data_IF_060586711969
#
_entry.id   IF_060586711969
#
_cell.length_a   1.000
_cell.length_b   1.000
_cell.length_c   1.000
_cell.angle_alpha   90.00
_cell.angle_beta   90.00
_cell.angle_gamma   90.00
#
_symmetry.space_group_name_H-M   'P 1'
#
loop_
_entity.id
_entity.type
_entity.pdbx_description
1 polymer ?
#
# COMPACT_ATOMS: atom_id res chain seq x y z
N UNK A 1 9.94 0.30 23.14
CA UNK A 1 9.87 1.49 24.11
C UNK A 1 8.63 2.36 22.63
N UNK A 2 7.34 2.14 23.13
CA UNK A 2 6.61 2.59 22.12
C UNK A 2 6.53 4.22 22.57
N UNK A 3 6.84 5.01 21.56
CA UNK A 3 6.29 6.62 21.57
C UNK A 3 5.05 6.34 21.55
N UNK A 4 4.32 7.53 22.55
CA UNK A 4 3.24 7.64 22.64
C UNK A 4 3.14 9.17 22.45
N UNK A 5 3.06 9.29 21.07
CA UNK A 5 3.01 10.68 19.47
C UNK A 5 2.08 11.48 20.13
N UNK A 6 2.19 11.91 21.44
CA UNK A 6 1.36 13.46 21.81
C UNK A 6 2.40 14.61 21.24
N UNK A 7 1.22 15.25 20.23
CA UNK A 7 1.76 16.71 19.72
C UNK A 7 3.30 17.31 20.64
N UNK A 8 3.59 16.68 21.77
CA UNK A 8 3.97 17.20 22.53
C UNK A 8 5.60 16.46 22.72
N UNK A 9 6.09 15.98 22.09
CA UNK A 9 6.91 15.27 21.51
C UNK A 9 8.29 15.75 21.21
N UNK A 10 9.36 15.96 22.58
CA UNK A 10 10.53 17.05 21.96
C UNK A 10 11.52 16.29 20.49
N UNK A 11 12.53 17.74 20.61
CA UNK A 11 12.98 17.10 19.00
C UNK A 11 14.16 16.07 20.19
N UNK A 12 14.58 16.17 21.55
CA UNK A 12 15.67 15.02 21.85
C UNK A 12 15.15 13.49 21.48
N UNK A 13 13.31 13.70 22.57
CA UNK A 13 12.78 11.82 22.37
C UNK A 13 12.67 11.66 20.62
N UNK A 14 12.66 12.25 19.81
CA UNK A 14 12.59 12.33 18.15
C UNK A 14 13.74 11.70 18.17
N UNK A 15 15.10 12.10 18.30
CA UNK A 15 16.16 11.61 17.85
C UNK A 15 16.15 10.16 18.59
N UNK A 16 16.04 9.87 19.97
CA UNK A 16 16.39 8.38 20.53
C UNK A 16 16.05 7.88 19.91
N UNK A 17 14.48 7.89 19.32
CA UNK A 17 13.31 7.10 19.13
C UNK A 17 13.84 6.62 17.58
N UNK A 18 14.34 7.60 16.84
CA UNK A 18 15.31 7.37 15.58
C UNK A 18 16.69 6.47 15.56
N UNK A 19 17.17 7.00 16.59
CA UNK A 19 18.54 5.93 16.78
C UNK A 19 18.23 4.53 17.34
N UNK A 20 16.94 4.38 18.58
CA UNK A 20 16.63 3.23 18.33
C UNK A 20 16.20 2.51 17.59
N UNK A 21 15.80 2.67 16.31
CA UNK A 21 15.08 2.83 15.01
C UNK A 21 16.59 1.94 14.10
N UNK A 22 17.31 3.16 13.70
CA UNK A 22 18.32 3.30 12.65
C UNK A 22 19.66 2.10 13.43
N UNK A 23 19.70 1.96 14.81
CA UNK A 23 20.63 1.03 15.11
C UNK A 23 20.05 -0.08 16.29
N UNK A 24 19.16 -0.77 15.57
CA UNK A 24 18.14 -1.42 16.14
C UNK A 24 19.18 -2.50 16.38
N UNK A 25 20.05 -3.27 15.36
CA UNK A 25 21.10 -4.33 15.38
C UNK A 25 22.28 -3.81 15.84
N UNK A 26 22.66 -2.61 16.28
CA UNK A 26 23.60 -2.08 16.89
C UNK A 26 24.49 -0.76 15.70
N UNK A 27 25.46 -0.42 16.52
CA UNK A 27 25.79 0.61 15.71
C UNK A 27 26.93 0.27 14.94
N UNK A 28 26.99 0.93 13.86
CA UNK A 28 28.08 0.58 12.36
C UNK A 28 29.01 1.71 12.05
N UNK A 29 29.80 2.31 12.31
CA UNK A 29 30.21 3.63 11.86
C UNK A 29 30.49 3.45 9.96
N UNK A 30 30.06 4.26 9.38
CA UNK A 30 30.12 4.59 7.98
C UNK A 30 31.29 4.83 7.52
N UNK A 31 33.14 4.68 8.33
CA UNK A 31 33.77 5.19 7.96
C UNK A 31 34.79 4.15 8.06
N UNK A 32 34.53 3.62 9.21
CA UNK A 32 35.70 2.42 9.56
C UNK A 32 34.82 1.02 10.01
N UNK A 33 33.68 0.59 9.89
CA UNK A 33 33.05 -0.02 10.16
C UNK A 33 33.16 -0.66 11.66
N UNK A 34 33.57 0.10 12.64
CA UNK A 34 33.68 -0.01 13.96
C UNK A 34 32.14 -0.18 14.65
N UNK A 35 31.84 -1.31 14.99
CA UNK A 35 30.53 -1.43 16.08
C UNK A 35 30.17 -0.85 17.32
N UNK A 36 31.25 0.04 18.13
CA UNK A 36 31.54 1.02 19.16
C UNK A 36 31.35 2.44 18.72
N UNK A 37 30.50 2.91 19.57
CA UNK A 37 30.14 4.46 19.70
C UNK A 37 30.40 4.79 20.87
N UNK A 38 30.46 6.49 21.57
CA UNK A 38 29.77 6.84 22.46
C UNK A 38 28.83 7.77 22.14
N UNK A 39 27.63 7.88 22.59
CA UNK A 39 26.45 8.86 22.59
C UNK A 39 27.18 9.96 23.62
N UNK A 40 27.09 11.14 22.72
CA UNK A 40 26.67 12.57 23.17
C UNK A 40 25.22 12.62 23.77
N UNK A 41 25.08 13.97 24.33
CA UNK A 41 24.22 14.59 25.12
C UNK A 41 23.22 14.66 23.78
N UNK A 42 23.69 15.04 22.83
CA UNK A 42 22.91 15.95 21.50
C UNK A 42 22.33 14.72 20.96
N UNK A 43 22.39 13.39 20.79
CA UNK A 43 21.81 12.00 20.92
C UNK A 43 22.73 11.87 18.97
N UNK A 44 23.76 11.98 19.21
CA UNK A 44 24.94 12.05 18.52
C UNK A 44 26.20 11.03 18.70
N UNK A 45 26.50 9.79 17.48
CA UNK A 45 27.20 8.63 18.19
C UNK A 45 28.70 9.06 18.02
N UNK A 46 29.71 9.16 18.66
CA UNK A 46 30.98 9.11 18.34
C UNK A 46 32.50 7.56 17.79
N UNK A 47 32.03 7.21 17.06
CA UNK A 47 32.79 6.13 17.06
C UNK A 47 34.48 6.05 17.73
N UNK A 48 34.42 4.77 18.42
CA UNK A 48 35.37 4.81 19.19
C UNK A 48 36.84 4.39 19.08
N UNK A 49 36.79 4.11 17.55
CA UNK A 49 38.03 3.37 16.61
C UNK A 49 38.80 4.90 15.91
N UNK A 50 37.90 5.34 15.01
CA UNK A 50 38.31 6.33 14.44
C UNK A 50 37.93 8.30 14.40
N UNK A 51 36.90 8.49 16.20
CA UNK A 51 36.29 9.63 16.07
C UNK A 51 35.27 10.07 15.17
N UNK A 52 34.87 9.59 14.46
CA UNK A 52 34.05 10.41 13.50
C UNK A 52 32.49 10.51 14.17
N UNK A 53 32.00 11.79 14.21
CA UNK A 53 30.53 11.81 14.88
C UNK A 53 29.19 11.63 13.76
N UNK A 54 28.73 11.17 13.97
CA UNK A 54 27.39 10.78 13.04
C UNK A 54 26.01 11.09 14.21
N UNK A 55 25.52 11.93 13.29
CA UNK A 55 24.08 12.07 13.50
C UNK A 55 23.26 10.96 13.24
N UNK A 56 21.79 11.02 13.90
CA UNK A 56 20.88 10.25 13.88
C UNK A 56 20.19 9.88 12.57
N UNK A 57 20.32 11.77 12.18
CA UNK A 57 19.81 12.03 10.91
C UNK A 57 20.68 11.64 9.35
N UNK A 58 22.03 11.81 9.97
CA UNK A 58 22.90 11.75 8.32
C UNK A 58 22.59 10.76 7.45
N UNK A 59 22.85 10.90 6.39
CA UNK A 59 22.64 9.96 5.25
C UNK A 59 21.25 9.56 5.21
N UNK A 60 19.93 10.32 5.66
CA UNK A 60 18.12 9.70 5.11
C UNK A 60 17.98 11.19 5.07
N UNK A 61 16.46 10.74 5.03
CA UNK A 61 15.71 11.87 4.37
C UNK A 61 15.87 13.39 5.20
N UNK A 62 16.05 13.29 6.61
CA UNK A 62 16.02 14.37 7.38
C UNK A 62 17.29 14.90 7.50
N UNK A 63 18.40 14.18 7.29
CA UNK A 63 19.56 15.40 6.86
C UNK A 63 19.34 16.69 6.43
N UNK A 64 19.98 17.33 7.00
CA UNK A 64 19.41 18.58 6.55
C UNK A 64 18.65 19.47 6.25
N UNK A 65 17.67 19.10 7.11
CA UNK A 65 16.23 19.63 6.81
C UNK A 65 16.18 20.63 7.98
N UNK A 66 15.59 21.91 7.89
CA UNK A 66 15.09 22.85 8.61
C UNK A 66 13.72 22.56 8.99
N UNK A 67 13.33 21.94 8.67
CA UNK A 67 11.95 21.14 9.32
C UNK A 67 12.25 20.78 11.31
N UNK A 68 12.40 20.47 11.85
CA UNK A 68 12.46 20.32 13.22
C UNK A 68 11.55 18.37 13.44
N UNK A 69 12.47 17.70 14.19
CA UNK A 69 12.05 16.08 13.63
C UNK A 69 10.78 15.86 14.36
N UNK A 70 9.83 16.98 15.46
CA UNK A 70 8.70 16.60 15.78
C UNK A 70 7.89 17.40 14.45
N UNK A 71 7.73 17.82 13.97
CA UNK A 71 7.05 17.95 13.28
C UNK A 71 7.01 17.24 11.81
N UNK A 72 8.34 16.50 11.45
CA UNK A 72 8.60 15.34 10.74
C UNK A 72 7.23 14.18 11.16
N UNK A 73 7.67 13.98 12.19
CA UNK A 73 6.69 12.42 13.40
C UNK A 73 5.57 12.66 13.17
N UNK A 74 4.73 14.49 13.64
CA UNK A 74 3.77 14.43 13.26
C UNK A 74 2.67 14.36 12.07
N UNK A 75 3.73 14.61 10.85
CA UNK A 75 3.00 14.41 9.68
C UNK A 75 3.35 12.79 9.07
N UNK A 76 3.90 12.44 9.57
CA UNK A 76 4.37 10.98 9.06
C UNK A 76 2.66 10.30 9.84
N UNK A 77 2.66 10.55 11.18
CA UNK A 77 1.08 10.26 12.12
C UNK A 77 0.17 10.14 11.00
N UNK A 78 0.23 11.84 10.89
CA UNK A 78 -1.17 12.22 10.12
C UNK A 78 -1.40 11.87 8.83
N UNK A 79 -0.22 11.83 8.28
CA UNK A 79 -0.63 10.62 6.84
C UNK A 79 -0.84 9.42 7.02
N UNK A 80 -0.35 8.50 8.12
CA UNK A 80 -0.58 7.37 8.13
C UNK A 80 -1.84 7.30 8.73
N UNK A 81 -2.60 7.96 9.70
CA UNK A 81 -3.82 7.43 9.93
C UNK A 81 -4.71 7.80 9.16
N UNK A 82 -4.57 9.00 8.27
CA UNK A 82 -5.48 9.45 6.82
C UNK A 82 -5.56 8.11 5.54
N UNK A 83 -4.19 7.30 5.73
CA UNK A 83 -3.86 6.41 4.77
C UNK A 83 -3.00 7.21 3.65
N UNK A 84 -2.79 8.02 3.54
CA UNK A 84 -2.22 9.13 2.28
C UNK A 84 -3.52 9.96 1.82
N UNK A 85 -4.48 9.97 2.34
CA UNK A 85 -5.56 10.95 2.13
C UNK A 85 -4.94 12.57 2.29
N UNK A 86 -4.79 13.44 3.27
CA UNK A 86 -4.29 14.25 3.51
C UNK A 86 -3.12 14.80 2.60
N UNK A 87 -4.00 16.57 2.51
CA UNK A 87 -3.38 17.07 1.36
C UNK A 87 -1.85 18.53 1.88
N UNK A 88 -1.82 18.55 1.24
CA UNK A 88 -0.18 19.33 1.52
C UNK A 88 -0.28 20.52 2.11
N UNK A 89 -1.63 21.26 1.80
CA UNK A 89 -2.14 22.49 1.98
C UNK A 89 -2.62 22.09 3.40
N UNK A 90 -3.23 21.41 4.08
CA UNK A 90 -3.75 20.54 5.44
C UNK A 90 -2.48 20.37 6.19
N UNK A 91 -1.68 19.94 6.11
CA UNK A 91 -0.22 19.61 6.62
C UNK A 91 0.33 21.29 7.01
N UNK A 92 0.68 22.02 5.90
CA UNK A 92 1.21 23.21 6.03
C UNK A 92 0.46 24.10 7.24
N UNK A 93 -0.71 24.29 7.23
CA UNK A 93 -2.06 25.22 8.47
C UNK A 93 -1.65 24.28 9.65
N UNK A 94 -1.58 22.77 9.54
CA UNK A 94 -2.07 22.03 11.04
C UNK A 94 -0.60 22.23 11.61
N UNK A 95 0.20 22.04 10.94
CA UNK A 95 1.92 21.67 11.59
C UNK A 95 2.31 23.26 11.44
N UNK A 96 1.60 24.24 11.16
CA UNK A 96 2.90 25.99 10.96
C UNK A 96 3.71 25.64 10.03
N UNK A 97 3.82 24.59 9.14
CA UNK A 97 5.08 24.52 8.06
C UNK A 97 5.55 25.88 7.02
N UNK A 98 6.47 26.70 7.27
CA UNK A 98 6.80 27.99 6.49
C UNK A 98 6.52 27.87 5.60
N UNK A 99 6.16 27.08 4.73
CA UNK A 99 5.97 27.64 3.00
C UNK A 99 5.36 26.01 2.18
N UNK A 100 4.13 26.11 1.56
CA UNK A 100 3.41 24.99 0.73
C UNK A 100 4.64 24.27 0.19
N UNK A 101 5.60 24.85 -0.39
CA UNK A 101 6.51 23.97 -1.31
C UNK A 101 7.46 23.00 -0.20
N UNK A 102 7.40 23.58 0.95
CA UNK A 102 7.94 22.50 2.10
C UNK A 102 7.05 21.59 2.52
N UNK A 103 5.79 21.59 2.24
CA UNK A 103 4.55 21.11 2.69
C UNK A 103 4.12 20.02 1.53
N UNK A 104 4.49 20.36 0.35
CA UNK A 104 4.64 19.70 -0.62
C UNK A 104 5.97 18.09 -0.69
N UNK A 105 6.44 18.76 -0.81
CA UNK A 105 7.73 18.04 -0.50
C UNK A 105 7.93 17.09 0.85
N UNK A 106 7.68 17.29 1.83
CA UNK A 106 7.33 16.31 2.71
C UNK A 106 6.21 15.48 2.56
N UNK A 107 5.21 15.84 2.14
CA UNK A 107 4.50 14.93 1.88
C UNK A 107 4.49 14.07 0.79
N UNK A 108 5.01 14.23 0.13
CA UNK A 108 5.55 13.75 -1.42
C UNK A 108 6.59 12.08 -0.74
N UNK A 109 7.23 12.86 0.06
CA UNK A 109 8.37 11.63 0.94
C UNK A 109 7.41 10.94 1.50
N UNK A 110 6.90 11.26 2.66
CA UNK A 110 6.27 10.36 3.73
C UNK A 110 5.00 9.16 2.63
N UNK A 111 4.50 10.43 1.58
CA UNK A 111 3.17 9.36 0.77
C UNK A 111 3.91 8.13 0.02
N UNK A 112 5.16 8.21 -0.15
CA UNK A 112 6.62 7.54 -1.27
C UNK A 112 6.48 6.31 -0.21
N UNK A 113 6.97 6.66 0.83
CA UNK A 113 7.49 5.79 2.19
C UNK A 113 6.22 4.63 2.72
N UNK A 114 4.97 5.34 3.02
CA UNK A 114 3.90 4.75 3.50
C UNK A 114 3.64 3.74 2.19
N UNK A 115 4.08 4.29 0.92
CA UNK A 115 3.19 3.25 -0.25
C UNK A 115 4.12 2.54 -0.42
N UNK A 116 5.66 2.26 0.08
CA UNK A 116 6.30 1.53 0.05
C UNK A 116 6.32 0.11 0.99
N UNK A 117 6.39 1.13 1.91
CA UNK A 117 6.35 -0.13 3.36
C UNK A 117 4.82 -0.71 2.61
N UNK A 118 3.76 -0.49 2.94
CA UNK A 118 2.36 -1.47 2.24
C UNK A 118 2.83 -2.24 1.23
N UNK A 119 3.35 -1.71 0.08
CA UNK A 119 3.94 -2.21 -0.78
C UNK A 119 4.61 -3.58 -0.07
N UNK A 120 5.44 -3.42 0.54
CA UNK A 120 6.69 -4.64 0.99
C UNK A 120 5.80 -5.42 1.78
N UNK A 121 5.05 -4.86 2.51
CA UNK A 121 3.86 -6.21 3.87
C UNK A 121 3.11 -6.88 3.19
N UNK A 122 2.36 -6.18 2.13
CA UNK A 122 1.60 -6.71 1.36
C UNK A 122 1.97 -8.13 0.40
N UNK A 123 2.85 -7.49 0.03
CA UNK A 123 3.98 -9.04 -0.65
C UNK A 123 4.29 -9.99 -0.16
N UNK A 124 4.58 -9.50 1.47
CA UNK A 124 5.09 -11.17 2.36
C UNK A 124 3.67 -11.03 3.16
N UNK A 125 2.77 -10.87 3.08
CA UNK A 125 0.96 -11.39 3.49
C UNK A 125 0.51 -12.77 2.35
N UNK A 126 -0.17 -13.14 2.77
CA UNK A 126 -0.56 -14.82 2.08
C UNK A 126 -2.18 -13.49 1.16
N UNK A 127 -1.99 -14.35 -0.01
CA UNK A 127 -3.05 -14.32 -0.86
C UNK A 127 -4.28 -14.14 -0.21
N UNK A 128 -4.73 -12.92 0.15
CA UNK A 128 -6.15 -13.16 0.80
C UNK A 128 -7.40 -12.83 -0.04
N UNK A 129 -8.28 -14.23 0.07
CA UNK A 129 -9.55 -13.86 -0.87
C UNK A 129 -10.45 -12.51 -0.92
N UNK A 130 -11.12 -12.64 -1.74
CA UNK A 130 -12.00 -11.23 -1.74
C UNK A 130 -12.98 -11.20 -0.71
N UNK A 131 -13.69 -10.14 -0.04
CA UNK A 131 -15.18 -10.38 0.65
C UNK A 131 -16.41 -10.48 -0.37
N UNK A 132 -17.51 -10.24 0.03
CA UNK A 132 -18.64 -10.36 -0.95
C UNK A 132 -18.88 -9.34 0.16
N UNK A 133 -19.28 -8.35 -0.66
CA UNK A 133 -19.83 -8.49 -2.23
C UNK A 133 -18.59 -7.94 -3.49
N UNK A 134 -18.63 -8.89 -4.49
CA UNK A 134 -17.26 -8.34 -5.26
C UNK A 134 -18.43 -8.45 -6.86
N UNK A 135 -17.91 -7.50 -7.82
CA UNK A 135 -17.94 -7.28 -9.20
C UNK A 135 -16.89 -8.22 -10.02
N UNK A 136 -17.77 -8.58 -10.64
CA UNK A 136 -16.72 -9.73 -11.69
C UNK A 136 -16.89 -9.43 -13.03
N UNK A 137 -15.72 -8.95 -14.04
CA UNK A 137 -15.89 -8.40 -15.07
C UNK A 137 -14.49 -9.27 -15.76
N UNK A 138 -15.28 -9.30 -17.23
CA UNK A 138 -14.32 -9.96 -18.25
C UNK A 138 -13.88 -8.70 -19.17
N UNK A 139 -12.69 -8.65 -19.39
CA UNK A 139 -12.12 -7.16 -19.81
C UNK A 139 -11.37 -7.84 -21.54
N UNK A 140 -11.24 -7.07 -22.52
CA UNK A 140 -10.71 -7.77 -23.52
C UNK A 140 -9.48 -6.57 -23.68
N UNK A 141 -8.49 -6.40 -23.90
CA UNK A 141 -7.26 -6.00 -23.86
C UNK A 141 -6.27 -6.01 -25.04
N UNK A 142 -6.16 -4.73 -26.19
CA UNK A 142 -5.47 -5.06 -26.99
C UNK A 142 -3.90 -4.24 -26.55
N UNK A 143 -2.90 -5.07 -27.08
CA UNK A 143 -1.55 -4.36 -26.27
C UNK A 143 -0.90 -4.98 -27.78
N UNK A 144 -0.18 -3.93 -28.41
CA UNK A 144 0.58 -4.06 -29.95
C UNK A 144 0.37 -5.33 -30.93
N UNK A 145 -1.28 -5.02 -30.69
CA UNK A 145 -1.95 -5.89 -31.73
C UNK A 145 -2.24 -7.37 -31.18
N UNK A 146 -1.81 -7.74 -29.73
CA UNK A 146 -2.20 -9.14 -29.56
C UNK A 146 -3.46 -8.70 -28.64
N UNK A 147 -4.08 -9.59 -28.48
CA UNK A 147 -5.55 -9.84 -28.05
C UNK A 147 -5.53 -10.49 -26.34
N UNK A 148 -5.86 -10.03 -25.85
CA UNK A 148 -5.77 -10.66 -24.14
C UNK A 148 -7.23 -10.51 -23.22
N UNK A 149 -6.97 -11.90 -22.68
CA UNK A 149 -8.59 -11.45 -21.90
C UNK A 149 -8.26 -11.69 -20.80
N UNK A 150 -9.10 -10.86 -19.67
CA UNK A 150 -8.39 -10.77 -18.31
C UNK A 150 -9.81 -10.74 -17.70
N UNK A 151 -10.41 -11.36 -16.58
CA UNK A 151 -11.12 -11.75 -15.86
C UNK A 151 -10.41 -10.73 -14.63
N UNK A 152 -11.51 -9.66 -14.23
CA UNK A 152 -11.19 -8.70 -12.95
C UNK A 152 -12.56 -9.35 -11.79
N UNK A 153 -11.86 -9.04 -10.63
CA UNK A 153 -13.01 -9.48 -9.32
C UNK A 153 -12.62 -8.41 -8.40
N UNK A 154 -13.56 -7.39 -7.89
CA UNK A 154 -13.75 -6.09 -7.60
C UNK A 154 -14.19 -6.18 -5.91
N UNK A 155 -13.76 -6.14 -5.17
CA UNK A 155 -14.86 -6.28 -3.57
C UNK A 155 -15.04 -4.90 -3.51
N UNK A 156 -16.47 -4.66 -2.60
CA UNK A 156 -17.51 -3.47 -2.75
C UNK A 156 -17.71 -3.03 -1.70
N UNK A 157 -17.08 -2.04 -1.39
CA UNK A 157 -17.08 -1.87 0.01
C UNK A 157 -18.12 -0.33 0.17
N UNK A 158 -19.27 -0.37 0.17
CA UNK A 158 -20.34 0.62 0.15
C UNK A 158 -20.24 1.28 -1.45
N UNK A 159 -20.08 2.23 -1.65
CA UNK A 159 -20.23 3.24 -3.01
C UNK A 159 -18.37 2.94 -3.08
N UNK A 160 -17.24 2.09 -2.91
CA UNK A 160 -15.95 2.06 -2.78
C UNK A 160 -15.69 0.80 -3.59
N UNK A 161 -14.42 1.44 -4.22
CA UNK A 161 -13.62 -0.10 -4.48
C UNK A 161 -12.74 -0.40 -3.47
N UNK A 162 -12.79 -1.92 -3.02
CA UNK A 162 -12.13 -2.42 -2.06
C UNK A 162 -11.08 -3.13 -2.65
N UNK A 163 -10.75 -4.52 -2.42
CA UNK A 163 -9.60 -5.04 -3.26
C UNK A 163 -9.98 -5.63 -4.35
N UNK A 164 -8.93 -5.62 -5.23
CA UNK A 164 -9.06 -6.55 -6.52
C UNK A 164 -8.40 -7.53 -7.04
N UNK A 165 -8.77 -8.79 -7.53
CA UNK A 165 -7.90 -9.60 -8.19
C UNK A 165 -8.07 -9.12 -9.31
N UNK A 166 -6.64 -9.86 -10.56
CA UNK A 166 -7.08 -9.57 -11.74
C UNK A 166 -6.00 -10.56 -12.25
N UNK A 167 -6.35 -11.38 -12.93
CA UNK A 167 -5.92 -12.66 -14.01
C UNK A 167 -6.18 -12.55 -15.43
N UNK A 168 -5.14 -12.67 -15.77
CA UNK A 168 -5.29 -13.29 -17.67
C UNK A 168 -6.00 -14.78 -18.05
N UNK A 169 -6.91 -14.40 -18.44
CA UNK A 169 -7.88 -15.73 -19.01
C UNK A 169 -8.09 -16.15 -20.73
N UNK A 170 -8.13 -17.28 -21.04
CA UNK A 170 -8.62 -17.64 -22.43
C UNK A 170 -9.82 -17.53 -22.61
N UNK A 171 -11.17 -17.13 -21.38
CA UNK A 171 -12.03 -17.29 -21.60
C UNK A 171 -12.98 -18.11 -21.78
N UNK A 172 -12.09 -19.13 -21.27
CA UNK A 172 -13.36 -20.55 -20.70
C UNK A 172 -13.74 -20.70 -19.06
N UNK A 173 -15.17 -21.41 -19.27
CA UNK A 173 -15.79 -21.42 -18.50
C UNK A 173 -15.26 -22.03 -17.53
N UNK A 174 -14.18 -23.25 -17.13
CA UNK A 174 -13.12 -23.53 -16.58
C UNK A 174 -12.51 -22.94 -15.47
N UNK A 175 -11.69 -22.20 -16.25
CA UNK A 175 -10.84 -20.84 -15.53
C UNK A 175 -12.04 -19.64 -15.03
N UNK A 176 -12.69 -19.46 -15.43
CA UNK A 176 -13.55 -18.65 -14.51
C UNK A 176 -14.02 -19.64 -13.53
N UNK A 177 -14.49 -20.57 -13.14
CA UNK A 177 -14.72 -21.54 -12.45
C UNK A 177 -13.50 -21.33 -11.37
N UNK A 178 -12.70 -21.56 -11.69
CA UNK A 178 -11.41 -22.34 -10.90
C UNK A 178 -10.93 -20.54 -9.89
N UNK A 179 -11.04 -19.41 -11.06
CA UNK A 179 -11.24 -18.26 -10.50
C UNK A 179 -11.99 -17.48 -9.27
N UNK A 180 -12.89 -17.94 -9.29
CA UNK A 180 -14.02 -17.91 -8.26
C UNK A 180 -13.70 -18.21 -7.61
N UNK A 181 -13.61 -19.41 -7.49
CA UNK A 181 -13.12 -20.67 -6.05
C UNK A 181 -12.05 -20.24 -5.89
N UNK A 182 -11.18 -19.51 -6.45
CA UNK A 182 -9.48 -19.42 -5.79
C UNK A 182 -9.38 -18.03 -5.08
N UNK A 183 -10.69 -16.79 -5.39
CA UNK A 183 -10.44 -15.90 -5.46
C UNK A 183 -11.41 -14.95 -4.51
N UNK A 184 -12.51 -15.70 -4.53
CA UNK A 184 -13.56 -15.15 -3.40
C UNK A 184 -14.18 -16.27 -2.56
N UNK A 185 -14.28 -15.41 -1.09
CA UNK A 185 -14.35 -15.83 -0.04
C UNK A 185 -15.65 -15.94 0.37
N UNK A 186 -16.20 -17.23 0.10
CA UNK A 186 -18.20 -17.58 0.01
C UNK A 186 -18.65 -17.99 1.82
N UNK A 187 -18.80 -16.87 2.62
CA UNK A 187 -19.36 -16.93 3.37
C UNK A 187 -20.70 -17.61 3.27
N UNK A 188 -20.86 -18.66 4.27
CA UNK A 188 -22.59 -19.26 4.52
C UNK A 188 -22.61 -18.58 6.24
N UNK A 189 -24.01 -17.96 5.75
CA UNK A 189 -24.51 -17.08 7.22
C UNK A 189 -24.55 -18.50 8.00
N UNK A 190 -25.06 -18.37 9.26
CA UNK A 190 -25.47 -19.62 10.49
C UNK A 190 -26.65 -20.41 10.18
N UNK A 191 -27.36 -19.57 9.24
CA UNK A 191 -28.20 -20.64 8.52
C UNK A 191 -28.42 -21.44 7.48
N UNK A 192 -26.96 -21.24 6.70
CA UNK A 192 -26.93 -22.11 5.76
C UNK A 192 -27.09 -21.70 4.20
N UNK A 193 -27.55 -20.57 4.41
CA UNK A 193 -27.88 -19.78 3.39
C UNK A 193 -26.45 -18.68 3.08
N UNK A 194 -26.45 -19.15 1.85
CA UNK A 194 -24.96 -18.34 1.08
C UNK A 194 -25.40 -17.12 0.89
N UNK A 195 -24.73 -15.89 1.37
CA UNK A 195 -24.25 -14.37 1.24
C UNK A 195 -24.97 -13.89 -0.27
N UNK A 196 -25.58 -13.75 -0.47
CA UNK A 196 -25.80 -13.31 -2.61
C UNK A 196 -24.62 -12.13 -2.40
N UNK A 197 -23.84 -12.02 -3.60
CA UNK A 197 -23.34 -10.91 -3.31
C UNK A 197 -22.08 -10.87 -4.72
N UNK A 198 -22.47 -12.03 -5.35
CA UNK A 198 -21.51 -11.79 -6.83
C UNK A 198 -22.30 -10.71 -7.95
N UNK A 199 -21.54 -9.84 -8.54
CA UNK A 199 -22.56 -8.74 -9.48
C UNK A 199 -21.71 -9.40 -11.07
N UNK A 200 -22.45 -10.13 -11.34
CA UNK A 200 -21.57 -10.32 -13.25
C UNK A 200 -22.00 -9.46 -13.88
N UNK A 201 -21.96 -9.62 -15.44
CA UNK A 201 -22.29 -9.06 -16.93
C UNK A 201 -22.97 -10.28 -17.23
N UNK A 202 -23.72 -10.14 -18.09
CA UNK A 202 -24.73 -11.46 -19.03
C UNK A 202 -23.83 -12.51 -19.36
N UNK A 203 -22.41 -12.18 -19.58
CA UNK A 203 -21.48 -13.38 -20.55
C UNK A 203 -21.03 -14.19 -19.67
N UNK A 204 -21.64 -14.96 -18.35
CA UNK A 204 -20.97 -15.56 -17.56
C UNK A 204 -21.41 -17.22 -18.41
N UNK A 205 -20.75 -18.07 -18.71
CA UNK A 205 -20.87 -19.74 -19.01
C UNK A 205 -22.03 -20.19 -18.03
N UNK A 206 -23.16 -20.57 -18.62
CA UNK A 206 -24.25 -21.24 -18.34
C UNK A 206 -23.86 -22.35 -16.59
N UNK A 207 -22.79 -22.77 -16.94
CA UNK A 207 -22.55 -24.20 -15.88
C UNK A 207 -22.18 -23.49 -14.99
N UNK A 208 -21.33 -21.99 -14.99
CA UNK A 208 -21.30 -21.24 -13.93
C UNK A 208 -22.02 -20.63 -13.14
N UNK A 209 -23.54 -19.87 -14.13
CA UNK A 209 -24.08 -19.72 -13.66
C UNK A 209 -25.20 -20.28 -12.67
N UNK A 210 -25.36 -21.76 -13.27
CA UNK A 210 -26.51 -22.70 -12.40
C UNK A 210 -25.28 -22.97 -11.08
N UNK A 211 -23.93 -22.86 -10.67
CA UNK A 211 -23.36 -23.38 -9.77
C UNK A 211 -23.36 -22.09 -8.36
N UNK A 212 -23.31 -21.23 -9.42
CA UNK A 212 -23.14 -19.53 -8.32
C UNK A 212 -24.61 -18.92 -8.49
N UNK A 213 -25.51 -19.81 -8.71
CA UNK A 213 -26.60 -19.50 -9.21
C UNK A 213 -27.45 -18.62 -7.75
N UNK A 214 -27.21 -18.80 -6.48
CA UNK A 214 -27.77 -18.10 -5.37
C UNK A 214 -26.93 -17.18 -4.54
N UNK A 215 -25.53 -16.89 -5.78
CA UNK A 215 -24.52 -15.81 -5.15
C UNK A 215 -24.26 -14.91 -6.07
N UNK A 216 -24.67 -14.95 -7.68
CA UNK A 216 -25.49 -14.15 -8.36
C UNK A 216 -26.27 -13.18 -8.24
N UNK A 217 -26.28 -11.95 -8.28
CA UNK A 217 -27.14 -10.81 -8.08
C UNK A 217 -26.94 -10.68 -10.14
N UNK A 218 -28.04 -10.91 -10.77
CA UNK A 218 -28.17 -10.06 -12.43
C UNK A 218 -28.07 -8.57 -11.87
N UNK A 219 -27.63 -7.36 -11.73
CA UNK A 219 -27.83 -6.35 -11.72
C UNK A 219 -27.75 -5.62 -13.17
N UNK A 220 -29.11 -5.23 -13.50
CA UNK A 220 -28.92 -3.81 -14.80
C UNK A 220 -28.12 -2.60 -14.14
N UNK A 221 -27.85 -2.72 -13.08
CA UNK A 221 -27.07 -1.58 -12.41
C UNK A 221 -25.29 -1.52 -12.20
N UNK A 222 -24.95 -0.62 -12.61
CA UNK A 222 -23.88 -0.62 -12.48
C UNK A 222 -22.55 -1.12 -12.02
N UNK A 223 -21.80 -1.71 -13.23
CA UNK A 223 -20.49 -2.26 -12.97
C UNK A 223 -19.84 -1.39 -12.47
N UNK A 224 -19.65 -0.15 -11.92
CA UNK A 224 -18.64 1.10 -11.74
C UNK A 224 -17.65 0.96 -11.45
N UNK A 225 -17.89 0.22 -10.37
CA UNK A 225 -15.89 -0.43 -9.55
C UNK A 225 -15.20 -1.20 -10.48
N UNK A 226 -15.70 -2.11 -11.47
CA UNK A 226 -15.27 -3.15 -12.38
C UNK A 226 -14.74 -2.13 -13.44
N UNK A 227 -15.37 -1.18 -13.96
CA UNK A 227 -15.49 -0.38 -15.34
C UNK A 227 -14.21 0.84 -14.24
N UNK A 228 -14.24 1.04 -13.48
CA UNK A 228 -13.01 2.02 -12.69
C UNK A 228 -11.51 1.39 -12.80
N UNK A 229 -11.97 0.10 -12.29
CA UNK A 229 -10.22 -0.55 -12.50
C UNK A 229 -10.06 -1.04 -13.56
N UNK A 230 -11.33 -1.60 -14.83
CA UNK A 230 -10.92 -1.76 -15.98
C UNK A 230 -9.81 -0.52 -16.51
N UNK A 231 -10.46 0.45 -16.74
CA UNK A 231 -9.57 2.02 -16.90
C UNK A 231 -8.18 2.10 -16.40
N UNK A 232 -8.44 1.92 -14.85
CA UNK A 232 -6.94 2.15 -14.83
C UNK A 232 -6.00 1.09 -15.00
N UNK A 233 -6.25 -0.05 -15.06
CA UNK A 233 -5.53 -1.00 -15.59
C UNK A 233 -4.99 -0.98 -17.30
N UNK A 234 -6.14 -0.69 -17.90
CA UNK A 234 -5.90 -0.04 -19.52
C UNK A 234 -4.57 0.90 -19.36
N UNK A 235 -4.37 1.96 -18.54
CA UNK A 235 -3.82 3.05 -18.12
C UNK A 235 -2.38 2.38 -17.88
N UNK A 236 -2.45 1.77 -16.50
CA UNK A 236 -1.36 0.75 -15.90
C UNK A 236 -0.67 0.10 -17.26
N UNK A 237 -1.51 -0.48 -18.14
CA UNK A 237 -0.59 -1.63 -18.92
C UNK A 237 0.04 -0.56 -20.18
N UNK A 238 -0.53 0.39 -20.42
CA UNK A 238 -0.40 1.14 -22.17
C UNK A 238 1.23 1.76 -21.26
N UNK A 239 1.73 2.17 -20.17
CA UNK A 239 2.57 3.07 -19.44
C UNK A 239 3.69 2.27 -18.89
N UNK A 240 3.13 0.83 -18.91
CA UNK A 240 4.70 -0.26 -18.24
C UNK A 240 4.63 -1.94 -18.68
N UNK A 241 3.96 -1.57 -19.43
CA UNK A 241 4.15 -3.03 -20.60
C UNK A 241 5.22 -3.44 -20.87
N UNK A 242 5.94 -4.46 -20.60
CA UNK A 242 7.48 -5.10 -21.03
C UNK A 242 7.46 -6.50 -21.18
N UNK A 243 6.56 -7.79 -22.09
CA UNK A 243 6.43 -7.92 -22.51
C UNK A 243 6.06 -9.49 -21.76
N UNK A 244 5.43 -8.63 -20.47
CA UNK A 244 5.20 -10.27 -19.87
C UNK A 244 3.80 -9.27 -19.14
N UNK A 245 2.41 -10.50 -19.49
CA UNK A 245 1.22 -9.43 -19.34
C UNK A 245 0.36 -10.42 -17.58
N UNK A 246 0.81 -11.54 -17.51
CA UNK A 246 0.57 -11.95 -16.28
C UNK A 246 1.81 -11.12 -15.13
N UNK A 247 2.65 -10.78 -15.04
CA UNK A 247 3.39 -9.85 -14.76
C UNK A 247 2.94 -8.40 -14.09
N UNK A 248 2.63 -8.37 -14.97
CA UNK A 248 1.53 -6.56 -15.03
C UNK A 248 0.09 -6.88 -14.46
N UNK A 249 -0.73 -7.87 -14.44
CA UNK A 249 -1.52 -8.10 -13.72
C UNK A 249 -1.47 -8.50 -12.16
N UNK A 250 -0.17 -9.07 -11.83
CA UNK A 250 -0.05 -9.55 -10.19
C UNK A 250 0.31 -7.59 -10.30
N UNK A 251 1.40 -7.51 -10.65
CA UNK A 251 1.82 -6.10 -10.14
C UNK A 251 0.59 -4.63 -10.01
N UNK A 252 -0.43 -4.26 -10.52
CA UNK A 252 -1.63 -3.99 -10.41
C UNK A 252 -2.02 -4.06 -9.86
N UNK A 253 -1.93 -5.58 -9.22
CA UNK A 253 -2.88 -5.51 -8.27
C UNK A 253 -2.65 -5.55 -6.67
N UNK A 254 -1.08 -5.94 -6.67
CA UNK A 254 -0.58 -5.60 -5.52
C UNK A 254 -0.23 -3.63 -5.12
N UNK A 255 0.38 -3.32 -6.55
CA UNK A 255 -0.15 -1.93 -6.01
C UNK A 255 -1.46 -1.35 -5.86
N UNK A 256 -2.57 -1.73 -6.21
CA UNK A 256 -4.05 -1.17 -5.47
C UNK A 256 -4.32 -1.68 -4.19
N UNK A 257 -4.29 -3.46 -3.97
CA UNK A 257 -4.48 -3.81 -2.44
C UNK A 257 -3.65 -3.04 -1.43
N UNK A 258 -2.22 -3.35 -1.48
CA UNK A 258 -1.38 -2.64 -0.70
C UNK A 258 -2.19 -1.21 0.08
N UNK A 259 -2.33 -0.79 -0.43
CA UNK A 259 -3.66 0.44 -0.01
C UNK A 259 -4.18 0.29 1.29
N UNK A 260 -4.72 -1.28 1.30
CA UNK A 260 -5.68 -1.87 2.53
C UNK A 260 -4.74 -2.33 3.58
N UNK A 261 -3.39 -2.44 3.57
CA UNK A 261 -2.34 -2.61 4.59
C UNK A 261 -1.88 -1.55 5.10
N UNK A 262 -2.81 -2.22 6.71
CA UNK A 262 -2.23 -1.18 7.87
C UNK A 262 -0.50 -1.50 8.34
N UNK A 263 -0.35 0.05 8.06
CA UNK A 263 0.97 -0.08 8.53
C UNK A 263 1.51 0.69 9.99
N UNK A 264 2.78 0.48 10.40
CA UNK A 264 2.94 0.93 11.81
C UNK A 264 3.87 2.20 11.41
N UNK A 265 3.86 3.12 12.71
CA UNK A 265 5.01 4.55 12.56
C UNK A 265 5.98 3.94 12.04
N UNK A 266 6.27 3.25 13.22
CA UNK A 266 8.05 2.39 13.31
C UNK A 266 8.50 2.03 11.43
N UNK A 267 7.75 1.28 11.23
CA UNK A 267 7.61 0.50 9.35
C UNK A 267 7.80 1.47 8.86
N UNK A 268 7.00 2.73 8.69
CA UNK A 268 7.60 3.65 7.59
C UNK A 268 8.60 4.40 8.11
N UNK A 269 9.30 4.62 9.09
CA UNK A 269 10.12 5.34 9.60
C UNK A 269 11.81 4.81 9.06
N UNK A 270 11.29 3.26 9.17
CA UNK A 270 12.41 2.39 8.47
C UNK A 270 12.74 2.58 7.39
N UNK A 271 11.64 2.60 6.63
CA UNK A 271 12.17 3.01 5.08
C UNK A 271 12.69 4.51 4.88
N UNK A 272 11.93 5.17 5.19
CA UNK A 272 12.66 6.57 5.24
C UNK A 272 14.10 7.08 5.95
N UNK A 273 14.91 5.92 6.97
CA UNK A 273 16.06 6.10 7.35
C UNK A 273 16.78 5.33 6.34
N UNK A 274 16.61 4.73 5.21
CA UNK A 274 17.28 4.18 4.30
C UNK A 274 17.89 4.84 2.85
#
# INVERSE_FOLDING_TARGET
MELNLSMNTSDYECREYLASIRWKNGFTCPRCGCAEAWETKEVKYKCKKCGYKMSVTAGTIFQDSHTPLEKWFAAIDLINASNGIITASFLQNKLKLGSNRTAQRRTHFIKRALVRTQIRKYRRAPAEMLNLPVEIDVIPIVITREHFFVITAVEKLGNRTGRIQIKQTDNSPQEFADFIRNTIKVNTSQNGQKKIGIICPKILPSEIREEYNQLIKNSRYAYNASKNVSSKFKKYISERYHGNFDVCCKNFCITQNARFTSVSFEEILEIMLK
#
